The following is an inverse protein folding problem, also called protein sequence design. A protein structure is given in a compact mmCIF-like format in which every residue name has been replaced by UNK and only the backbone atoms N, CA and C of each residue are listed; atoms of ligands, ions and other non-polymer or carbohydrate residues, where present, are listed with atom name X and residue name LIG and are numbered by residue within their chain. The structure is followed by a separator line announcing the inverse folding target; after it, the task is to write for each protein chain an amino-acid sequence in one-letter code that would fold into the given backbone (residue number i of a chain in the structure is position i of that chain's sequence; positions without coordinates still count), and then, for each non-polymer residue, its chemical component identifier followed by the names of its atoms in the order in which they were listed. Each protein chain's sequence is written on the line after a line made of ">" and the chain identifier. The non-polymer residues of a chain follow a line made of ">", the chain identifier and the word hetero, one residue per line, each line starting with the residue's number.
data_IF_140345485897
#
_entry.id   IF_140345485897
#
_cell.length_a   1.000
_cell.length_b   1.000
_cell.length_c   1.000
_cell.angle_alpha   90.00
_cell.angle_beta   90.00
_cell.angle_gamma   90.00
#
_symmetry.space_group_name_H-M   'P 1'
#
loop_
_entity.id
_entity.type
_entity.pdbx_description
1 polymer ?
#
# COMPACT_ATOMS: atom_id res chain seq x y z
N UNK A 1 -45.89 -43.79 13.85
CA UNK A 1 -46.23 -42.61 12.56
C UNK A 1 -45.82 -41.62 12.31
N UNK A 2 -45.33 -40.66 12.14
CA UNK A 2 -44.05 -40.20 11.47
C UNK A 2 -45.16 -39.17 10.93
N UNK A 3 -44.17 -37.97 10.87
CA UNK A 3 -44.12 -36.49 9.85
C UNK A 3 -44.98 -35.90 9.58
N UNK A 4 -44.61 -34.55 9.47
CA UNK A 4 -43.33 -33.82 9.21
C UNK A 4 -43.25 -32.16 9.55
N UNK A 5 -43.11 -32.13 10.20
CA UNK A 5 -42.59 -30.52 10.67
C UNK A 5 -41.50 -29.83 10.08
N UNK A 6 -41.40 -29.73 8.44
CA UNK A 6 -39.83 -29.07 8.47
C UNK A 6 -40.07 -27.33 8.11
N UNK A 7 -39.20 -27.05 9.32
CA UNK A 7 -38.79 -25.70 9.74
C UNK A 7 -38.18 -25.51 8.74
N UNK A 8 -38.52 -24.62 7.92
CA UNK A 8 -37.54 -23.30 6.92
C UNK A 8 -36.68 -22.87 7.97
N UNK A 9 -35.49 -23.19 8.09
CA UNK A 9 -34.54 -22.34 8.77
C UNK A 9 -33.89 -20.90 7.64
N UNK A 10 -34.77 -19.72 8.13
CA UNK A 10 -34.24 -18.64 7.58
C UNK A 10 -33.44 -18.19 8.11
N UNK A 11 -32.20 -18.22 7.24
CA UNK A 11 -30.97 -16.99 7.83
C UNK A 11 -31.42 -16.04 8.33
N UNK A 12 -31.49 -15.55 9.52
CA UNK A 12 -31.64 -14.40 10.25
C UNK A 12 -30.13 -14.13 10.41
N UNK A 13 -29.96 -13.63 9.53
CA UNK A 13 -28.18 -12.38 9.67
C UNK A 13 -28.75 -11.19 10.65
N UNK A 14 -28.78 -11.59 12.11
CA UNK A 14 -29.17 -10.17 12.47
C UNK A 14 -28.70 -8.99 12.71
N UNK A 15 -29.62 -7.94 12.79
CA UNK A 15 -29.61 -6.59 12.56
C UNK A 15 -28.22 -5.78 13.14
N UNK A 16 -28.12 -6.78 14.63
CA UNK A 16 -26.83 -5.84 14.92
C UNK A 16 -25.23 -6.25 14.40
N UNK A 17 -25.65 -7.72 13.32
CA UNK A 17 -24.36 -7.88 12.54
C UNK A 17 -24.26 -7.19 11.63
N UNK A 18 -25.26 -6.78 10.73
CA UNK A 18 -25.46 -5.74 9.92
C UNK A 18 -24.96 -4.14 9.71
N UNK A 19 -25.26 -4.06 11.19
CA UNK A 19 -25.21 -2.49 11.40
C UNK A 19 -23.27 -2.61 12.36
N UNK A 20 -22.78 -3.50 12.64
CA UNK A 20 -21.28 -3.77 12.93
C UNK A 20 -20.62 -3.97 11.48
N UNK A 21 -20.86 -4.54 10.68
CA UNK A 21 -20.13 -4.44 8.88
C UNK A 21 -20.44 -3.45 8.31
N UNK A 22 -21.53 -2.56 8.42
CA UNK A 22 -21.52 -1.35 7.54
C UNK A 22 -20.58 0.29 9.00
N UNK A 23 -20.38 -0.25 10.03
CA UNK A 23 -19.10 0.72 10.86
C UNK A 23 -17.96 0.53 10.41
N UNK A 24 -17.64 -1.27 10.31
CA UNK A 24 -16.68 -1.30 9.56
C UNK A 24 -16.27 -0.66 8.33
N UNK A 25 -17.09 -1.02 7.64
CA UNK A 25 -17.11 -0.21 6.52
C UNK A 25 -17.30 1.50 6.08
N UNK A 26 -17.58 2.37 7.10
CA UNK A 26 -17.05 3.03 7.22
C UNK A 26 -16.12 3.58 7.55
N UNK A 27 -15.59 3.43 8.63
CA UNK A 27 -13.96 3.17 9.20
C UNK A 27 -13.09 3.03 7.86
N UNK A 28 -13.23 2.32 7.53
CA UNK A 28 -11.92 1.60 6.12
C UNK A 28 -11.71 2.08 5.24
N UNK A 29 -10.72 2.97 4.55
CA UNK A 29 -10.74 3.34 3.37
C UNK A 29 -10.46 1.97 2.08
N UNK A 30 -9.80 0.62 2.40
CA UNK A 30 -9.68 -0.28 1.96
C UNK A 30 -10.46 -1.35 2.47
N UNK A 31 -11.25 -2.38 1.44
CA UNK A 31 -12.03 -3.92 1.97
C UNK A 31 -11.46 -4.39 0.93
N UNK A 32 -11.15 -5.80 1.32
CA UNK A 32 -10.74 -6.50 0.07
C UNK A 32 -11.55 -7.91 0.68
N UNK A 33 -12.80 -8.36 0.06
CA UNK A 33 -13.09 -9.19 0.38
C UNK A 33 -13.36 -10.49 -0.43
N UNK A 34 -12.97 -11.63 -0.11
CA UNK A 34 -12.88 -12.96 -0.47
C UNK A 34 -11.64 -13.03 -1.90
N UNK A 35 -10.86 -12.30 -2.50
CA UNK A 35 -10.27 -11.70 -3.40
C UNK A 35 -9.11 -12.86 -4.24
N UNK A 36 -10.02 -13.85 -5.23
CA UNK A 36 -9.11 -14.67 -5.60
C UNK A 36 -8.22 -14.26 -6.83
N UNK A 37 -7.50 -14.85 -8.04
CA UNK A 37 -6.63 -14.32 -8.48
C UNK A 37 -6.15 -15.46 -9.23
N UNK A 38 -6.75 -15.42 -10.41
CA UNK A 38 -5.59 -16.96 -11.78
C UNK A 38 -5.20 -16.27 -12.76
N UNK A 39 -4.27 -17.05 -13.62
CA UNK A 39 -3.48 -16.57 -14.54
C UNK A 39 -3.44 -17.31 -15.67
N UNK A 40 -3.67 -17.75 -16.99
CA UNK A 40 -3.69 -18.66 -17.58
C UNK A 40 -1.71 -18.84 -18.03
N UNK A 41 -1.46 -19.96 -17.94
CA UNK A 41 0.45 -20.23 -18.50
C UNK A 41 0.25 -20.59 -19.93
N UNK A 42 1.68 -19.94 -20.93
CA UNK A 42 1.39 -19.90 -21.79
C UNK A 42 0.64 -21.82 -22.27
N UNK A 43 1.14 -22.72 -21.52
CA UNK A 43 0.63 -23.89 -21.50
C UNK A 43 -1.29 -24.09 -21.47
N UNK A 44 -1.73 -23.05 -20.99
CA UNK A 44 -3.26 -23.14 -21.32
C UNK A 44 -3.61 -23.59 -19.16
N UNK A 45 -2.95 -23.80 -18.42
CA UNK A 45 -3.05 -24.11 -17.36
C UNK A 45 -3.24 -22.60 -16.33
N UNK A 46 -4.55 -22.47 -15.59
CA UNK A 46 -4.28 -22.07 -14.58
C UNK A 46 -3.59 -21.95 -13.56
N UNK A 47 -3.18 -20.72 -12.99
CA UNK A 47 -1.86 -20.34 -12.12
C UNK A 47 -2.68 -19.50 -11.38
N UNK A 48 -3.25 -20.16 -9.98
CA UNK A 48 -3.57 -19.44 -9.01
C UNK A 48 -2.44 -18.86 -8.17
N UNK A 49 -2.70 -17.63 -8.03
CA UNK A 49 -1.82 -16.61 -7.26
C UNK A 49 -2.49 -16.10 -6.22
N UNK A 50 -3.78 -15.54 -6.10
CA UNK A 50 -3.91 -15.24 -4.68
C UNK A 50 -5.52 -16.17 -4.74
N UNK A 51 -5.51 -16.83 -3.06
CA UNK A 51 -6.94 -17.47 -2.87
C UNK A 51 -7.31 -17.21 -1.65
N UNK A 52 -8.55 -15.80 -1.68
CA UNK A 52 -9.23 -15.83 -0.54
C UNK A 52 -8.50 -14.68 0.37
N UNK A 53 -8.11 -13.78 -0.82
CA UNK A 53 -7.42 -12.63 0.66
C UNK A 53 -8.97 -11.97 1.15
N UNK A 54 -8.66 -11.99 1.95
CA UNK A 54 -9.56 -10.74 3.19
C UNK A 54 -8.90 -9.84 3.80
N UNK A 55 -8.57 -8.92 4.08
CA UNK A 55 -8.17 -7.42 4.77
C UNK A 55 -9.33 -6.20 4.57
N UNK A 56 -8.78 -5.81 5.94
CA UNK A 56 -9.60 -3.94 5.45
C UNK A 56 -8.02 -3.08 5.74
N UNK A 57 -8.33 -2.19 6.00
CA UNK A 57 -7.33 -0.65 5.79
C UNK A 57 -8.05 0.51 6.19
N UNK A 58 -7.35 1.08 7.47
CA UNK A 58 -8.60 1.63 8.56
C UNK A 58 -7.93 3.25 7.31
N UNK A 59 -9.05 4.43 7.58
CA UNK A 59 -8.76 5.82 7.07
C UNK A 59 -7.37 6.18 8.09
N UNK A 60 -6.64 6.79 7.35
CA UNK A 60 -5.24 7.76 7.54
C UNK A 60 -4.51 6.51 8.72
N UNK A 61 -4.16 4.88 8.33
CA UNK A 61 -3.76 3.85 8.64
C UNK A 61 -2.70 4.28 7.65
N UNK A 62 -1.57 3.48 8.41
CA UNK A 62 -0.18 3.11 7.29
C UNK A 62 0.20 1.60 7.30
N UNK A 63 -0.47 0.82 6.68
CA UNK A 63 -0.41 -0.49 6.72
C UNK A 63 0.90 -1.20 5.90
N UNK A 64 1.54 -2.42 6.33
CA UNK A 64 2.40 -2.81 5.35
C UNK A 64 2.00 -4.51 5.12
N UNK A 65 2.42 -4.76 3.76
CA UNK A 65 2.44 -6.21 3.46
C UNK A 65 3.21 -7.09 3.03
N UNK A 66 3.92 -7.65 3.65
CA UNK A 66 5.01 -8.34 3.93
C UNK A 66 4.38 -9.98 3.06
N UNK A 67 5.81 -10.30 2.63
CA UNK A 67 5.55 -11.59 2.18
C UNK A 67 6.78 -12.40 1.53
N UNK A 68 6.72 -13.45 1.33
CA UNK A 68 7.87 -13.75 0.06
C UNK A 68 7.73 -13.55 -1.34
N UNK A 69 9.42 -13.10 -2.08
CA UNK A 69 9.20 -12.79 -3.83
C UNK A 69 8.66 -13.48 -4.08
N UNK A 70 7.58 -13.16 -5.28
CA UNK A 70 6.89 -13.69 -6.11
C UNK A 70 5.74 -14.28 -5.71
N UNK A 71 4.60 -13.92 -3.91
CA UNK A 71 4.04 -14.44 -3.15
C UNK A 71 2.47 -13.65 -4.09
N UNK A 72 2.53 -12.52 -5.08
CA UNK A 72 1.58 -11.93 -5.32
C UNK A 72 1.39 -10.43 -4.51
N UNK A 73 2.30 -9.79 -3.89
CA UNK A 73 2.39 -8.91 -3.28
C UNK A 73 1.65 -7.35 -4.48
N UNK A 74 2.42 -7.86 -5.52
CA UNK A 74 1.78 -6.47 -6.97
C UNK A 74 0.78 -6.77 -7.34
N UNK A 75 0.20 -8.50 -7.30
CA UNK A 75 -0.81 -8.56 -7.85
C UNK A 75 -2.24 -7.98 -7.15
N UNK A 76 -2.31 -8.21 -5.68
CA UNK A 76 -3.06 -7.60 -4.78
C UNK A 76 -3.02 -5.91 -4.97
N UNK A 77 -2.11 -5.13 -5.17
CA UNK A 77 -1.74 -3.86 -5.24
C UNK A 77 -2.53 -3.05 -6.52
N UNK A 78 -1.98 -3.94 -7.90
CA UNK A 78 -2.43 -3.99 -9.14
C UNK A 78 -4.32 -4.26 -9.14
N UNK A 79 -5.00 -4.96 -8.02
CA UNK A 79 -6.29 -4.98 -8.12
C UNK A 79 -6.75 -3.69 -7.05
N UNK A 80 -6.30 -3.95 -5.98
CA UNK A 80 -6.10 -2.57 -4.60
C UNK A 80 -6.59 -0.70 -6.17
N UNK A 81 -5.11 -1.12 -7.27
CA UNK A 81 -5.32 0.17 -7.78
C UNK A 81 -6.50 0.78 -8.81
N UNK A 82 -6.90 -0.80 -8.92
CA UNK A 82 -8.01 -0.77 -10.36
C UNK A 82 -7.33 -0.96 -11.56
N UNK A 83 -5.85 -1.42 -11.61
CA UNK A 83 -5.21 -1.92 -12.44
C UNK A 83 -5.84 -3.10 -13.19
N UNK A 84 -5.87 -4.34 -12.48
CA UNK A 84 -6.38 -5.90 -12.46
C UNK A 84 -7.67 -6.09 -12.00
N UNK A 85 -8.45 -6.63 -12.79
CA UNK A 85 -9.37 -7.36 -11.97
C UNK A 85 -9.31 -8.64 -11.36
N UNK A 86 -9.94 -8.40 -10.11
CA UNK A 86 -9.38 -10.03 -9.35
C UNK A 86 -10.75 -11.36 -10.19
N UNK A 87 -9.90 -12.68 -9.90
CA UNK A 87 -10.94 -13.34 -11.28
C UNK A 87 -12.40 -13.38 -9.94
N UNK A 88 -12.47 -13.66 -8.40
CA UNK A 88 -13.38 -13.59 -7.53
C UNK A 88 -13.28 -13.19 -6.73
N UNK A 89 -14.50 -12.21 -6.03
CA UNK A 89 -14.53 -11.43 -4.68
C UNK A 89 -14.37 -9.97 -4.85
N UNK A 90 -14.34 -8.96 -4.59
CA UNK A 90 -14.47 -7.51 -4.34
C UNK A 90 -13.36 -6.53 -3.56
N UNK A 91 -13.10 -5.10 -4.50
CA UNK A 91 -12.27 -4.68 -3.62
C UNK A 91 -13.41 -3.32 -3.28
N UNK A 92 -13.36 -2.47 -2.39
CA UNK A 92 -14.71 -1.43 -2.16
C UNK A 92 -12.61 -0.67 -1.57
N UNK A 93 -12.90 0.53 -1.92
CA UNK A 93 -12.13 1.96 -1.70
C UNK A 93 -13.12 3.13 -1.88
N UNK A 94 -12.74 3.25 -0.80
CA UNK A 94 -13.72 4.37 -0.16
C UNK A 94 -14.72 4.42 -0.21
N UNK A 95 -15.57 3.11 -0.06
CA UNK A 95 -16.82 2.71 0.19
C UNK A 95 -17.18 2.09 -1.13
N UNK A 96 -16.72 2.42 -2.37
CA UNK A 96 -17.22 2.43 -3.38
C UNK A 96 -16.17 1.09 -4.26
N UNK A 97 -17.00 0.22 -5.28
CA UNK A 97 -15.98 -0.81 -5.92
C UNK A 97 -15.34 -0.36 -6.53
N UNK A 98 -14.19 -0.65 -6.96
CA UNK A 98 -12.59 -0.04 -7.03
C UNK A 98 -13.08 0.30 -8.53
N UNK A 99 -13.93 -0.50 -9.56
CA UNK A 99 -14.33 0.04 -11.21
C UNK A 99 -14.66 1.51 -11.34
N UNK A 100 -15.79 1.95 -9.96
CA UNK A 100 -16.05 3.22 -9.93
C UNK A 100 -15.30 4.19 -9.06
N UNK A 101 -14.06 4.06 -8.27
CA UNK A 101 -13.45 4.61 -7.70
C UNK A 101 -11.79 5.21 -8.18
N UNK A 102 -12.64 6.35 -9.60
CA UNK A 102 -11.29 6.02 -10.17
C UNK A 102 -10.68 7.76 -9.36
N UNK A 103 -9.20 8.12 -9.06
CA UNK A 103 -8.97 9.14 -8.43
C UNK A 103 -8.25 9.05 -7.25
N UNK A 104 -9.15 8.16 -6.67
CA UNK A 104 -8.97 7.88 -5.28
C UNK A 104 -7.44 7.35 -4.57
N UNK A 105 -7.13 6.52 -5.40
CA UNK A 105 -5.55 5.82 -5.40
C UNK A 105 -4.34 6.05 -5.92
N UNK A 106 -3.00 6.73 -5.02
CA UNK A 106 -2.16 7.09 -5.94
C UNK A 106 -1.03 6.20 -5.85
N UNK A 107 -0.32 5.69 -6.93
CA UNK A 107 0.67 4.63 -7.06
C UNK A 107 1.82 4.85 -7.25
N UNK A 108 2.94 4.90 -6.64
CA UNK A 108 4.07 4.83 -6.58
C UNK A 108 4.79 3.20 -6.78
N UNK A 109 5.24 3.13 -7.46
CA UNK A 109 5.60 2.11 -8.09
C UNK A 109 7.66 1.94 -7.53
N UNK A 110 7.80 0.72 -7.46
CA UNK A 110 9.61 0.42 -6.98
C UNK A 110 10.48 1.36 -7.76
N UNK A 111 10.23 2.04 -8.89
CA UNK A 111 11.07 2.57 -9.68
C UNK A 111 10.71 4.39 -9.65
N UNK A 112 11.50 5.19 -9.47
CA UNK A 112 10.47 6.47 -9.44
C UNK A 112 9.84 6.33 -10.71
N UNK A 113 9.96 6.18 -11.86
CA UNK A 113 9.56 6.10 -13.17
C UNK A 113 9.04 8.10 -13.92
N UNK A 114 10.02 8.57 -13.23
CA UNK A 114 10.13 10.12 -13.33
C UNK A 114 10.43 10.08 -15.23
N UNK A 115 9.84 11.11 -15.88
CA UNK A 115 10.23 10.64 -17.30
C UNK A 115 11.57 11.85 -17.05
N UNK A 116 12.48 10.88 -18.06
CA UNK A 116 13.58 12.02 -17.92
C UNK A 116 13.83 13.33 -18.89
N UNK A 117 13.15 13.64 -19.87
CA UNK A 117 13.43 14.77 -20.52
C UNK A 117 12.07 16.04 -20.33
N UNK A 118 11.78 15.72 -19.07
CA UNK A 118 10.40 16.64 -18.38
C UNK A 118 11.56 17.09 -17.14
N UNK A 119 11.22 18.15 -16.52
CA UNK A 119 12.02 18.86 -15.05
C UNK A 119 11.42 18.36 -13.99
N UNK A 120 11.72 18.43 -13.23
CA UNK A 120 11.43 18.48 -11.72
C UNK A 120 9.80 18.63 -11.79
N UNK A 121 9.63 20.05 -12.40
CA UNK A 121 7.78 20.57 -12.22
C UNK A 121 7.47 19.69 -12.87
N UNK A 122 8.03 19.76 -14.36
CA UNK A 122 6.90 19.15 -14.92
C UNK A 122 6.75 17.47 -14.93
N UNK A 123 7.71 16.57 -14.16
CA UNK A 123 7.30 15.78 -13.52
C UNK A 123 5.93 15.47 -12.95
N UNK A 124 6.23 16.52 -11.75
CA UNK A 124 5.40 16.33 -10.49
C UNK A 124 4.03 16.75 -11.30
N UNK A 125 3.82 17.95 -12.33
CA UNK A 125 2.68 18.19 -13.06
C UNK A 125 1.80 17.27 -13.69
N UNK A 126 2.57 16.27 -14.23
CA UNK A 126 2.11 15.40 -14.83
C UNK A 126 0.48 14.68 -14.56
N UNK A 127 -0.03 14.21 -13.50
CA UNK A 127 -1.06 13.95 -12.97
C UNK A 127 -1.97 14.97 -13.29
N UNK A 128 -2.05 16.05 -12.95
CA UNK A 128 -2.96 16.88 -13.32
C UNK A 128 -2.87 17.67 -14.38
N UNK A 129 -1.53 17.38 -15.55
CA UNK A 129 -2.08 17.31 -17.05
C UNK A 129 -2.98 16.76 -17.40
N UNK A 130 -3.16 15.15 -16.55
CA UNK A 130 -4.11 14.20 -17.65
C UNK A 130 -5.16 14.55 -16.65
N UNK A 131 -5.59 14.80 -15.75
CA UNK A 131 -6.72 15.50 -14.99
C UNK A 131 -7.21 16.95 -15.71
N UNK A 132 -6.42 17.53 -16.53
CA UNK A 132 -6.86 18.74 -17.43
C UNK A 132 -6.69 20.21 -17.05
N UNK A 133 -6.00 19.83 -16.38
CA UNK A 133 -6.06 21.34 -15.41
C UNK A 133 -4.98 22.02 -16.34
N UNK A 134 -5.25 23.61 -16.42
CA UNK A 134 -4.34 24.35 -16.42
C UNK A 134 -3.49 24.60 -16.46
N UNK A 135 -2.58 24.96 -17.32
CA UNK A 135 -0.77 25.25 -17.61
C UNK A 135 -0.66 25.79 -16.29
N UNK A 136 -0.99 27.22 -15.98
CA UNK A 136 -0.85 28.14 -14.68
C UNK A 136 -1.07 27.44 -13.59
N UNK A 137 -2.34 27.16 -13.35
CA UNK A 137 -2.82 26.49 -12.09
C UNK A 137 -1.92 25.01 -11.36
N UNK A 138 -2.04 24.00 -12.71
CA UNK A 138 -1.05 22.96 -12.02
C UNK A 138 0.47 23.30 -12.00
N UNK A 139 0.92 24.17 -12.74
CA UNK A 139 2.40 24.54 -12.22
C UNK A 139 2.55 25.12 -10.69
N UNK A 140 1.58 25.94 -10.13
CA UNK A 140 1.34 27.20 -8.97
C UNK A 140 1.14 26.11 -7.78
N UNK A 141 0.51 25.16 -8.00
CA UNK A 141 0.08 23.79 -7.37
C UNK A 141 1.25 22.89 -7.27
N UNK A 142 1.66 22.52 -7.91
CA UNK A 142 3.36 21.61 -7.85
C UNK A 142 4.42 22.82 -7.44
N UNK A 143 4.19 23.90 -7.39
CA UNK A 143 5.61 24.36 -6.89
C UNK A 143 5.03 24.97 -5.59
N UNK A 144 3.61 25.01 -4.66
CA UNK A 144 3.74 24.72 -3.43
C UNK A 144 3.84 23.26 -2.61
N UNK A 145 3.77 21.88 -3.31
CA UNK A 145 4.43 20.74 -3.02
C UNK A 145 5.66 21.03 -2.93
N UNK A 146 6.32 21.45 -4.18
CA UNK A 146 7.76 21.43 -4.01
C UNK A 146 8.25 22.06 -2.75
N UNK A 147 7.95 23.20 -2.94
CA UNK A 147 8.27 24.29 -1.26
C UNK A 147 8.16 23.50 0.10
N UNK A 148 6.96 22.90 0.01
CA UNK A 148 6.73 22.12 1.37
C UNK A 148 7.25 21.17 1.62
N UNK A 149 7.91 20.33 0.50
CA UNK A 149 8.87 19.27 0.71
C UNK A 149 10.14 19.46 0.53
N UNK A 150 10.69 21.02 0.44
CA UNK A 150 12.19 21.23 -0.12
C UNK A 150 12.82 21.02 -1.46
N UNK A 151 12.43 20.79 -2.35
CA UNK A 151 12.44 20.46 -3.53
C UNK A 151 12.34 21.54 -4.37
N UNK A 152 12.05 22.42 -4.51
CA UNK A 152 11.79 24.03 -4.91
C UNK A 152 13.18 24.80 -5.88
N UNK A 153 14.43 24.44 -5.08
CA UNK A 153 15.40 24.91 -5.70
C UNK A 153 15.80 23.66 -7.08
N UNK A 154 15.33 22.87 -6.81
CA UNK A 154 15.43 21.50 -7.69
C UNK A 154 14.16 21.90 -9.09
N UNK A 155 13.15 22.48 -9.05
CA UNK A 155 12.02 22.21 -9.92
C UNK A 155 12.65 22.37 -11.32
N UNK A 156 13.68 23.08 -11.56
CA UNK A 156 14.10 23.03 -13.42
C UNK A 156 15.02 22.42 -13.58
N UNK A 157 15.27 21.47 -12.85
CA UNK A 157 16.23 20.05 -12.77
C UNK A 157 15.78 18.57 -13.50
N UNK A 158 16.81 18.68 -14.09
CA UNK A 158 16.00 16.85 -15.06
C UNK A 158 16.30 15.92 -13.78
N UNK A 159 15.77 14.80 -13.67
CA UNK A 159 16.30 13.76 -12.81
C UNK A 159 16.99 13.43 -13.03
N UNK A 160 17.75 13.32 -14.36
CA UNK A 160 19.42 12.48 -14.24
C UNK A 160 20.62 13.63 -13.23
N UNK A 161 20.30 14.72 -12.69
CA UNK A 161 20.75 15.19 -11.42
C UNK A 161 20.37 15.63 -10.34
N UNK A 162 19.99 14.39 -10.08
CA UNK A 162 19.22 14.37 -8.57
C UNK A 162 19.77 13.15 -8.02
N UNK A 163 20.06 12.89 -6.81
CA UNK A 163 20.41 12.17 -6.07
C UNK A 163 19.09 10.63 -6.03
N UNK A 164 19.43 9.55 -5.81
CA UNK A 164 18.34 8.54 -5.29
C UNK A 164 17.38 8.80 -4.60
N UNK A 165 17.55 9.47 -3.83
CA UNK A 165 16.28 9.67 -2.61
C UNK A 165 15.60 11.32 -3.06
N UNK A 166 16.00 12.36 -3.78
CA UNK A 166 15.49 12.86 -3.93
C UNK A 166 14.61 12.97 -5.27
N UNK A 167 15.34 11.80 -5.94
CA UNK A 167 14.12 11.54 -7.04
C UNK A 167 13.18 10.64 -6.31
N UNK A 168 12.80 9.46 -5.55
CA UNK A 168 11.97 9.19 -4.63
C UNK A 168 10.88 10.18 -4.01
N UNK A 169 11.77 11.39 -3.82
CA UNK A 169 10.66 12.27 -2.98
C UNK A 169 9.94 12.86 -4.17
N UNK A 170 10.50 13.23 -5.29
CA UNK A 170 9.79 13.82 -6.29
C UNK A 170 8.76 12.91 -7.03
N UNK A 171 8.67 11.24 -6.89
CA UNK A 171 7.97 11.08 -7.37
C UNK A 171 6.48 10.94 -6.26
N UNK A 172 7.08 10.82 -5.29
CA UNK A 172 6.23 10.52 -3.97
C UNK A 172 5.11 12.30 -4.50
N UNK A 173 6.00 13.60 -4.60
CA UNK A 173 5.26 15.07 -4.50
C UNK A 173 4.11 14.84 -5.76
N UNK A 174 4.85 14.44 -7.02
CA UNK A 174 3.89 13.89 -8.26
C UNK A 174 2.96 12.68 -8.07
N UNK A 175 2.59 11.87 -7.46
CA UNK A 175 1.79 10.97 -6.75
C UNK A 175 0.41 11.90 -5.74
N UNK A 176 0.85 12.87 -4.44
CA UNK A 176 0.36 13.61 -3.53
C UNK A 176 0.14 14.65 -4.31
N UNK A 177 0.48 15.93 -5.50
CA UNK A 177 0.29 16.62 -5.97
C UNK A 177 -1.60 16.50 -6.30
N UNK A 178 -1.94 15.45 -7.17
CA UNK A 178 -3.06 14.83 -6.81
C UNK A 178 -4.20 14.57 -6.30
N UNK A 179 -4.09 14.58 -4.81
CA UNK A 179 -5.17 14.51 -3.88
C UNK A 179 -5.76 13.31 -3.67
N UNK A 180 -4.88 12.08 -3.58
CA UNK A 180 -5.29 11.11 -3.68
C UNK A 180 -5.98 10.66 -2.22
N UNK A 181 -6.82 9.86 -1.69
CA UNK A 181 -7.04 9.70 -0.18
C UNK A 181 -5.99 8.86 0.28
N UNK A 182 -5.72 7.37 -0.52
CA UNK A 182 -5.03 6.37 -0.55
C UNK A 182 -3.89 6.21 -1.59
N UNK A 183 -2.71 5.93 -0.36
CA UNK A 183 -1.22 5.77 -1.55
C UNK A 183 -0.18 4.51 -1.60
N UNK A 184 -0.70 3.95 -2.42
CA UNK A 184 0.00 3.02 -2.84
C UNK A 184 1.72 2.94 -2.83
N UNK A 185 2.70 2.05 -1.93
CA UNK A 185 3.93 2.80 -2.09
C UNK A 185 4.18 0.66 -2.14
N UNK A 186 5.23 0.46 -3.47
CA UNK A 186 5.73 -0.76 -3.90
C UNK A 186 7.09 -0.91 -3.73
N UNK A 187 7.63 -1.19 -2.54
CA UNK A 187 8.74 -0.99 -2.29
C UNK A 187 10.05 0.17 -3.10
N UNK A 188 9.60 1.61 -1.67
CA UNK A 188 10.11 2.72 -2.12
C UNK A 188 11.31 2.80 -2.42
N UNK A 189 11.70 2.07 -1.53
CA UNK A 189 13.19 2.69 -0.75
C UNK A 189 14.62 1.13 -1.14
N UNK A 190 13.83 0.61 -1.82
CA UNK A 190 14.72 -0.80 -2.49
C UNK A 190 16.16 -0.54 -3.32
N UNK A 191 16.12 0.27 -3.61
CA UNK A 191 17.12 1.15 -4.51
C UNK A 191 18.14 2.09 -4.04
N UNK A 192 18.02 2.27 -2.46
CA UNK A 192 18.55 3.10 -1.57
C UNK A 192 19.75 2.66 -0.81
N UNK A 193 20.76 3.36 -0.19
CA UNK A 193 21.59 2.92 0.59
C UNK A 193 21.00 2.93 2.15
N UNK A 194 21.28 2.36 2.97
CA UNK A 194 20.85 2.23 4.56
C UNK A 194 20.46 3.46 4.98
N UNK A 195 21.56 4.86 5.08
CA UNK A 195 21.09 6.24 6.40
C UNK A 195 20.35 6.70 5.07
N UNK A 196 20.30 6.72 3.81
CA UNK A 196 19.18 7.51 3.10
C UNK A 196 18.32 6.94 3.12
N UNK A 197 18.00 5.25 3.11
CA UNK A 197 16.61 4.81 3.43
C UNK A 197 15.74 5.24 4.81
N UNK A 198 16.60 5.31 5.76
CA UNK A 198 15.55 5.61 7.55
C UNK A 198 14.99 7.25 6.90
N UNK A 199 16.22 7.65 6.39
CA UNK A 199 15.45 9.34 6.13
C UNK A 199 14.49 9.74 5.70
N UNK A 200 14.50 8.75 4.73
CA UNK A 200 13.31 8.66 3.88
C UNK A 200 11.83 7.73 3.99
N UNK A 201 11.95 6.63 5.00
CA UNK A 201 11.11 6.20 5.91
C UNK A 201 10.31 7.09 6.63
N UNK A 202 11.35 7.65 7.25
CA UNK A 202 10.48 9.38 8.11
C UNK A 202 9.45 10.30 7.62
N UNK A 203 10.71 10.80 6.50
CA UNK A 203 9.86 11.55 5.78
C UNK A 203 8.56 11.36 5.14
N UNK A 204 8.52 9.84 4.53
CA UNK A 204 7.61 9.72 4.09
C UNK A 204 6.39 9.51 4.63
N UNK A 205 6.58 8.95 6.15
CA UNK A 205 5.58 8.87 7.50
C UNK A 205 5.21 10.16 7.53
N UNK A 206 5.79 10.81 8.03
CA UNK A 206 5.27 12.70 8.74
C UNK A 206 4.75 13.09 7.03
N UNK A 207 5.33 13.01 5.83
CA UNK A 207 4.25 13.29 5.03
C UNK A 207 2.87 13.06 4.92
N UNK A 208 2.31 11.51 4.85
CA UNK A 208 1.11 10.86 4.81
C UNK A 208 0.55 11.24 5.77
N UNK A 209 1.13 11.56 7.00
CA UNK A 209 0.71 12.08 8.16
C UNK A 209 -0.24 13.43 8.04
N UNK A 210 0.67 14.24 7.90
CA UNK A 210 0.05 15.76 7.92
C UNK A 210 -0.85 15.94 6.67
N UNK A 211 -0.68 15.09 5.63
CA UNK A 211 -1.67 15.18 4.51
C UNK A 211 -2.78 14.34 5.10
N UNK A 212 -3.07 13.66 6.03
CA UNK A 212 -3.97 12.94 6.17
C UNK A 212 -4.33 11.85 5.48
N UNK A 213 -4.08 10.76 4.73
CA UNK A 213 -3.75 9.91 3.82
C UNK A 213 -3.23 8.84 4.55
N UNK A 214 -4.06 7.76 3.93
CA UNK A 214 -4.01 6.60 4.21
C UNK A 214 -2.49 6.06 3.48
N UNK A 215 -1.43 5.20 4.02
CA UNK A 215 -0.42 4.54 3.07
C UNK A 215 -0.59 3.15 3.25
N UNK A 216 -0.65 1.94 2.32
CA UNK A 216 -0.34 0.64 1.92
C UNK A 216 1.08 1.19 1.45
N UNK A 217 1.80 -0.53 2.09
CA UNK A 217 3.50 -0.38 1.70
C UNK A 217 3.49 -2.05 1.32
N UNK A 218 4.34 -2.20 0.00
CA UNK A 218 4.74 -3.45 -0.09
C UNK A 218 6.22 -3.63 0.08
N UNK A 219 6.66 -4.30 1.48
CA UNK A 219 7.47 -4.85 1.27
C UNK A 219 8.33 -6.15 0.96
N UNK A 220 9.74 -6.32 1.04
CA UNK A 220 10.52 -7.55 1.47
C UNK A 220 10.89 -7.77 2.81
N UNK A 221 11.51 -5.96 2.99
CA UNK A 221 12.34 -5.77 4.18
C UNK A 221 11.28 -6.22 5.56
N UNK A 222 11.52 -6.66 6.54
CA UNK A 222 10.82 -6.71 7.68
C UNK A 222 10.96 -5.81 9.01
N UNK A 223 12.09 -4.93 8.85
CA UNK A 223 12.72 -3.68 9.61
C UNK A 223 11.90 -3.06 9.24
N UNK A 224 11.91 -3.05 7.93
CA UNK A 224 10.93 -1.12 7.66
C UNK A 224 9.48 -1.78 7.48
N UNK A 225 9.15 -2.63 7.63
CA UNK A 225 7.63 -2.87 7.84
C UNK A 225 7.27 -2.82 9.03
N UNK A 226 7.80 -3.10 10.30
CA UNK A 226 8.58 -2.55 11.82
C UNK A 226 8.27 -1.40 11.97
N UNK A 227 8.99 -0.66 11.43
CA UNK A 227 9.63 0.46 11.91
C UNK A 227 8.38 1.78 11.06
N UNK A 228 7.61 1.46 10.47
CA UNK A 228 6.98 2.59 9.73
C UNK A 228 5.65 2.26 10.25
N UNK A 229 4.66 0.71 10.29
CA UNK A 229 3.61 0.26 10.15
C UNK A 229 2.67 0.88 11.08
N UNK A 230 1.37 0.74 11.35
CA UNK A 230 0.46 0.43 12.06
C UNK A 230 0.58 -0.89 12.30
N UNK A 231 -0.23 -1.50 11.03
CA UNK A 231 -0.78 -3.33 10.98
C UNK A 231 0.17 -3.87 9.70
N UNK A 232 0.63 -5.03 10.16
CA UNK A 232 1.33 -5.44 9.23
C UNK A 232 0.56 -6.68 9.00
N UNK A 233 0.41 -6.96 7.50
CA UNK A 233 -0.46 -8.08 6.89
C UNK A 233 0.95 -9.04 6.29
N UNK A 234 0.75 -10.64 6.75
CA UNK A 234 1.98 -11.54 6.32
C UNK A 234 1.59 -12.30 5.37
N UNK A 235 1.88 -12.27 4.04
CA UNK A 235 1.30 -13.26 3.16
C UNK A 235 1.71 -14.75 3.25
N UNK A 236 1.05 -15.60 2.71
CA UNK A 236 1.88 -16.61 2.47
C UNK A 236 2.76 -16.86 1.15
N UNK A 237 3.27 -18.04 0.88
CA UNK A 237 3.68 -18.39 -0.97
C UNK A 237 2.35 -19.02 -1.12
N UNK A 238 2.65 -19.07 -2.53
CA UNK A 238 1.47 -19.08 -3.73
C UNK A 238 0.84 -20.00 -3.26
N UNK A 239 0.10 -20.93 -3.52
CA UNK A 239 -1.50 -19.65 -3.47
C UNK A 239 -1.75 -18.45 -2.26
N UNK A 240 -1.48 -17.66 -2.53
CA UNK A 240 -1.67 -16.77 -1.02
C UNK A 240 -2.64 -16.41 -0.68
N UNK A 241 -2.60 -16.32 0.52
CA UNK A 241 -3.48 -15.94 1.70
C UNK A 241 -2.93 -15.14 3.08
N UNK A 242 -3.13 -14.35 3.53
CA UNK A 242 -2.90 -13.64 4.91
C UNK A 242 -2.79 -14.97 5.46
N UNK A 243 -1.82 -14.93 6.04
CA UNK A 243 -1.40 -15.86 7.13
C UNK A 243 -1.90 -15.01 8.71
N UNK A 244 -1.10 -13.99 9.09
CA UNK A 244 -1.08 -13.63 10.39
C UNK A 244 -1.29 -11.88 10.14
N UNK A 245 -1.96 -11.17 11.02
CA UNK A 245 -1.87 -9.85 10.84
C UNK A 245 -1.28 -9.44 12.49
N UNK A 246 -0.26 -8.35 11.93
CA UNK A 246 0.39 -7.82 13.77
C UNK A 246 -0.24 -6.47 13.84
N UNK A 247 -0.59 -6.51 14.84
CA UNK A 247 -0.92 -4.73 15.10
C UNK A 247 0.42 -3.84 15.94
N UNK A 248 1.71 -3.24 15.16
CA UNK A 248 2.64 -2.97 15.54
C UNK A 248 3.08 -1.47 16.20
N UNK A 249 2.35 -0.46 15.34
CA UNK A 249 2.04 1.06 15.78
C UNK A 249 3.38 1.76 16.66
N UNK A 250 4.56 1.44 16.40
CA UNK A 250 5.77 1.54 17.04
C UNK A 250 5.83 3.23 16.85
N UNK A 251 5.91 3.10 15.24
CA UNK A 251 6.46 4.58 14.90
C UNK A 251 4.99 5.85 15.30
N UNK A 252 3.71 5.60 15.41
CA UNK A 252 2.58 6.31 16.00
C UNK A 252 3.45 6.28 17.57
N UNK A 253 3.91 5.57 18.51
CA UNK A 253 4.11 5.90 19.66
C UNK A 253 5.08 6.39 20.12
N UNK A 254 6.51 6.54 19.39
CA UNK A 254 7.71 6.29 19.94
C UNK A 254 7.92 8.18 18.26
N UNK A 255 6.77 8.32 17.95
CA UNK A 255 6.94 9.80 16.83
C UNK A 255 7.59 9.76 15.55
N UNK A 256 8.42 8.50 15.17
CA UNK A 256 9.04 8.65 14.43
C UNK A 256 9.65 7.21 13.73
N UNK A 257 9.67 7.02 12.44
CA UNK A 257 9.84 5.46 11.95
C UNK A 257 11.53 4.88 12.68
N UNK A 258 12.37 6.24 12.84
CA UNK A 258 13.73 5.57 13.37
C UNK A 258 13.92 5.57 14.79
N UNK A 259 13.06 6.38 15.64
CA UNK A 259 13.13 5.76 16.37
C UNK A 259 12.02 4.75 17.57
N UNK A 260 11.16 4.04 16.58
CA UNK A 260 10.55 2.82 16.32
C UNK A 260 11.62 1.30 16.65
N UNK A 261 12.53 2.06 15.63
CA UNK A 261 13.61 0.76 15.99
C UNK A 261 14.39 0.76 16.83
N UNK A 262 14.51 1.50 17.95
CA UNK A 262 15.08 1.31 19.27
C UNK A 262 14.03 0.78 20.18
N UNK A 263 12.65 0.91 19.72
CA UNK A 263 11.56 -0.02 20.63
C UNK A 263 12.00 -1.37 21.23
N UNK A 264 11.89 -1.49 22.73
CA UNK A 264 12.06 -2.76 23.35
C UNK A 264 11.47 -4.44 22.57
N UNK A 265 10.35 -3.95 21.88
CA UNK A 265 9.26 -4.71 21.51
C UNK A 265 9.73 -4.88 20.10
N UNK A 266 10.39 -4.49 19.21
CA UNK A 266 11.15 -4.26 17.71
C UNK A 266 11.38 -5.72 17.78
N UNK A 267 12.41 -6.21 17.91
CA UNK A 267 13.13 -7.20 18.10
C UNK A 267 11.86 -8.63 18.04
N UNK A 268 10.94 -8.52 18.99
CA UNK A 268 9.66 -9.51 19.21
C UNK A 268 9.08 -9.57 17.90
N UNK A 269 8.66 -8.27 17.27
CA UNK A 269 8.39 -8.36 16.02
C UNK A 269 9.16 -8.87 15.08
N UNK A 270 10.09 -8.49 15.23
CA UNK A 270 11.15 -9.20 13.76
C UNK A 270 11.08 -10.82 14.23
N UNK A 271 11.42 -11.08 14.82
CA UNK A 271 11.43 -12.48 15.26
C UNK A 271 9.90 -12.86 14.88
N UNK A 272 9.09 -13.03 15.53
CA UNK A 272 7.65 -13.48 14.87
C UNK A 272 7.22 -13.31 13.34
N UNK A 273 7.83 -11.98 12.85
CA UNK A 273 6.96 -12.07 11.58
C UNK A 273 8.18 -12.70 10.72
N UNK A 274 9.43 -12.82 11.34
CA UNK A 274 10.48 -13.86 10.45
C UNK A 274 10.19 -15.16 10.55
N UNK A 275 9.55 -15.71 11.61
CA UNK A 275 9.14 -17.19 11.38
C UNK A 275 7.70 -17.44 10.61
N UNK A 276 6.68 -16.86 10.35
CA UNK A 276 6.14 -16.85 9.66
C UNK A 276 6.25 -16.55 7.97
N UNK A 277 7.54 -16.19 7.80
CA UNK A 277 7.94 -16.13 6.15
C UNK A 277 8.23 -17.62 5.90
N UNK A 278 8.70 -18.94 6.68
CA UNK A 278 9.31 -20.12 6.70
C UNK A 278 10.53 -19.67 5.68
N UNK A 279 11.36 -18.76 5.39
CA UNK A 279 12.40 -18.66 4.48
C UNK A 279 13.58 -19.34 5.38
N UNK A 280 13.25 -20.36 4.68
CA UNK A 280 14.86 -21.73 4.73
C UNK A 280 15.75 -20.89 5.34
N UNK A 281 16.64 -21.80 6.76
CA UNK A 281 17.85 -21.26 6.81
C UNK A 281 18.26 -22.38 5.97
N UNK A 282 19.35 -21.76 4.94
CA UNK A 282 20.63 -22.26 3.67
C UNK A 282 20.57 -24.03 4.81
N UNK A 283 20.13 -25.01 4.39
CA UNK A 283 20.92 -25.90 4.88
C UNK A 283 22.46 -25.73 4.71
N UNK A 284 23.59 -25.57 5.74
CA UNK A 284 24.68 -25.26 5.10
C UNK A 284 24.80 -27.43 5.13
N UNK A 285 25.26 -27.57 4.30
CA UNK A 285 25.75 -29.32 3.39
C UNK A 285 27.18 -29.29 3.95
#
# INVERSE_FOLDING_TARGET
>A
MNGSNTLKRENNVSLYDVNIVNRIHDQSAIVVDNVTKSFINAEGDAIQVLNGITMDIRKQEFVSIVGPSGCGKSTIFNIIAGLLEPTTGKVLVGGDEIGKSTGHVGYMMQRDLLLPWRTVLDNVTIGLEVKGLGKKERQELAMTYLERYSLDSFAKAYPSTLSGGMRQRVALIRTLVTQPDIILLDEPFSALDYQTRLVLEDEILSILKDEGKTGVLITHDIEEAISVSDRIFVMSKRPTHVKKTYEVGLAAQRGSAMKARSDERFKQYFEDIWSELDIQMGRSS
#
